data_IF_058275968656
#
_entry.id   IF_058275968656
#
_cell.length_a   1.000
_cell.length_b   1.000
_cell.length_c   1.000
_cell.angle_alpha   90.00
_cell.angle_beta   90.00
_cell.angle_gamma   90.00
#
_symmetry.space_group_name_H-M   'P 1'
#
loop_
_entity.id
_entity.type
_entity.pdbx_description
1 polymer ?
#
# COMPACT_ATOMS: atom_id res chain seq x y z
N UNK A 1 -7.18 10.45 -23.63
CA UNK A 1 -8.70 10.53 -23.64
C UNK A 1 -9.20 9.25 -24.03
N UNK A 2 -10.91 8.99 -23.87
CA UNK A 2 -11.73 7.72 -24.33
C UNK A 2 -11.78 8.22 -26.20
N UNK A 3 -11.95 8.79 -26.42
CA UNK A 3 -11.67 8.94 -27.92
C UNK A 3 -10.00 8.91 -28.34
N UNK A 4 -9.56 9.24 -27.78
CA UNK A 4 -7.67 8.22 -28.30
C UNK A 4 -7.53 6.65 -28.12
N UNK A 5 -8.41 6.74 -27.32
CA UNK A 5 -8.12 5.07 -27.07
C UNK A 5 -8.46 4.19 -28.59
N UNK A 6 -9.97 5.16 -28.80
CA UNK A 6 -10.73 4.55 -29.86
C UNK A 6 -9.64 4.66 -31.41
N UNK A 7 -8.67 5.65 -31.25
CA UNK A 7 -8.45 5.87 -32.40
C UNK A 7 -7.14 5.62 -32.63
N UNK A 8 -6.39 5.04 -31.48
CA UNK A 8 -5.34 3.91 -31.81
C UNK A 8 -5.74 2.39 -31.94
N UNK A 9 -6.69 2.25 -31.01
CA UNK A 9 -7.34 1.03 -31.83
C UNK A 9 -7.55 0.72 -32.86
N UNK A 10 -7.87 1.23 -33.79
CA UNK A 10 -8.23 1.70 -35.02
C UNK A 10 -7.24 1.27 -35.62
N UNK A 11 -6.38 2.46 -35.50
CA UNK A 11 -5.02 2.58 -35.74
C UNK A 11 -3.88 1.12 -35.90
N UNK A 12 -4.67 0.57 -35.12
CA UNK A 12 -4.16 -0.52 -34.30
C UNK A 12 -2.46 -0.67 -34.19
N UNK A 13 -2.14 0.49 -33.71
CA UNK A 13 -0.59 0.92 -33.61
C UNK A 13 -0.48 1.73 -32.90
N UNK A 14 0.17 2.58 -31.54
CA UNK A 14 0.68 3.99 -30.82
C UNK A 14 2.03 4.34 -31.28
N UNK A 15 2.28 3.49 -32.69
CA UNK A 15 3.28 4.38 -33.55
C UNK A 15 2.91 4.77 -35.11
N UNK A 16 1.33 4.88 -34.87
CA UNK A 16 1.33 5.94 -35.92
C UNK A 16 0.65 7.24 -35.55
N UNK A 17 1.51 7.95 -36.55
CA UNK A 17 1.03 9.49 -36.93
C UNK A 17 -0.78 9.79 -37.05
N UNK A 18 -0.82 9.74 -35.56
CA UNK A 18 -2.41 9.82 -36.07
C UNK A 18 -2.62 11.11 -36.72
N UNK A 19 -1.86 12.39 -36.96
CA UNK A 19 -2.22 13.52 -37.93
C UNK A 19 -1.96 13.20 -39.49
N UNK A 20 -1.10 12.86 -39.40
CA UNK A 20 -0.24 12.21 -40.71
C UNK A 20 -1.14 10.91 -41.44
N UNK A 21 -0.96 10.35 -40.64
CA UNK A 21 -1.51 8.63 -41.44
C UNK A 21 -2.91 8.74 -41.60
N UNK A 22 -3.39 7.85 -42.53
CA UNK A 22 -4.77 7.25 -42.56
C UNK A 22 -5.01 6.23 -41.65
N UNK A 23 -6.23 6.28 -40.62
CA UNK A 23 -7.08 5.50 -40.03
C UNK A 23 -7.45 4.58 -40.45
N UNK A 24 -7.56 4.27 -41.78
CA UNK A 24 -7.89 3.06 -42.65
C UNK A 24 -8.19 3.73 -43.81
N UNK A 25 -9.43 3.17 -44.54
CA UNK A 25 -9.88 3.30 -45.88
C UNK A 25 -11.30 3.07 -46.15
N UNK A 26 -12.55 4.13 -46.46
CA UNK A 26 -13.61 3.64 -46.48
C UNK A 26 -13.81 2.55 -47.60
N UNK A 27 -15.19 2.45 -47.81
CA UNK A 27 -15.69 1.89 -48.90
C UNK A 27 -15.08 1.54 -50.24
N UNK A 28 -15.06 2.69 -50.65
CA UNK A 28 -14.26 3.28 -51.81
C UNK A 28 -12.85 3.64 -52.23
N UNK A 29 -12.36 3.09 -51.17
CA UNK A 29 -10.79 3.42 -50.75
C UNK A 29 -10.36 4.31 -50.53
N UNK A 30 -11.43 5.52 -50.34
CA UNK A 30 -10.53 6.99 -49.79
C UNK A 30 -9.96 6.84 -48.55
N UNK A 31 -8.58 7.58 -47.86
CA UNK A 31 -8.07 7.42 -46.86
C UNK A 31 -9.00 8.12 -46.09
N UNK A 32 -9.22 7.45 -45.03
CA UNK A 32 -9.82 7.75 -43.45
C UNK A 32 -9.16 8.71 -42.76
N UNK A 33 -8.88 9.85 -41.80
CA UNK A 33 -7.92 10.47 -41.46
C UNK A 33 -9.01 10.72 -39.73
N UNK A 34 -8.16 10.88 -38.99
CA UNK A 34 -8.51 11.19 -37.72
C UNK A 34 -8.98 12.55 -37.58
N UNK A 35 -9.28 13.82 -38.37
CA UNK A 35 -9.89 14.91 -38.08
C UNK A 35 -11.24 14.57 -39.07
N UNK A 36 -11.19 13.50 -40.31
CA UNK A 36 -12.73 13.31 -40.91
C UNK A 36 -13.88 12.78 -39.74
N UNK A 37 -13.31 11.95 -38.69
CA UNK A 37 -14.29 11.56 -37.42
C UNK A 37 -14.13 11.80 -36.08
N UNK A 38 -13.67 13.02 -36.04
CA UNK A 38 -13.32 13.41 -34.63
C UNK A 38 -14.50 14.10 -34.13
N UNK A 39 -15.28 14.35 -33.47
CA UNK A 39 -16.24 15.14 -33.07
C UNK A 39 -15.53 16.53 -32.56
N UNK A 40 -16.73 17.62 -32.86
CA UNK A 40 -16.26 18.71 -32.76
C UNK A 40 -16.77 19.01 -31.20
N UNK A 41 -16.23 19.80 -29.91
CA UNK A 41 -16.85 20.38 -28.78
C UNK A 41 -18.76 20.44 -29.05
N UNK A 42 -18.88 21.15 -30.14
CA UNK A 42 -20.02 21.56 -30.41
C UNK A 42 -21.24 20.17 -30.45
N UNK A 43 -20.59 19.21 -31.38
CA UNK A 43 -21.36 18.21 -31.68
C UNK A 43 -21.44 17.16 -30.52
N UNK A 44 -20.44 17.03 -29.73
CA UNK A 44 -20.30 16.68 -28.29
C UNK A 44 -21.59 17.25 -27.52
N UNK A 45 -21.25 18.45 -26.99
CA UNK A 45 -22.36 19.25 -26.33
C UNK A 45 -23.63 19.12 -27.16
N UNK A 46 -24.32 19.33 -28.36
CA UNK A 46 -25.88 18.60 -28.41
C UNK A 46 -25.83 17.38 -28.68
N UNK A 47 -25.44 16.36 -28.91
CA UNK A 47 -25.81 15.26 -28.36
C UNK A 47 -25.62 14.94 -27.08
N UNK A 48 -24.63 15.35 -25.57
CA UNK A 48 -25.54 15.57 -24.44
C UNK A 48 -26.43 15.92 -24.03
N UNK A 49 -27.14 17.35 -24.36
CA UNK A 49 -28.04 17.93 -24.41
C UNK A 49 -29.41 17.44 -24.91
N UNK A 50 -29.00 16.57 -25.94
CA UNK A 50 -30.35 15.88 -26.86
C UNK A 50 -30.74 14.43 -26.15
N UNK A 51 -29.52 14.16 -25.49
CA UNK A 51 -30.09 12.27 -24.99
C UNK A 51 -29.78 12.31 -23.54
N UNK A 52 -29.09 13.38 -22.53
CA UNK A 52 -28.70 12.97 -21.67
C UNK A 52 -30.30 13.59 -20.56
N UNK A 53 -31.45 12.81 -20.27
CA UNK A 53 -32.53 13.55 -19.93
C UNK A 53 -32.25 13.50 -18.33
N UNK A 54 -32.69 14.18 -17.84
CA UNK A 54 -33.32 13.80 -16.02
C UNK A 54 -33.90 12.65 -16.20
N UNK A 55 -34.99 12.68 -16.60
CA UNK A 55 -35.52 10.67 -16.70
C UNK A 55 -34.53 10.03 -16.45
N UNK A 56 -33.79 9.78 -17.26
CA UNK A 56 -32.19 8.68 -17.45
C UNK A 56 -31.57 8.20 -15.94
N UNK A 57 -31.79 9.69 -15.08
CA UNK A 57 -31.16 9.65 -14.01
C UNK A 57 -32.20 9.37 -13.04
N UNK A 58 -33.33 9.63 -12.81
CA UNK A 58 -34.44 8.92 -12.01
C UNK A 58 -34.58 7.85 -12.48
N UNK A 59 -34.47 6.87 -13.24
CA UNK A 59 -34.54 5.72 -13.65
C UNK A 59 -33.41 4.93 -13.08
N UNK A 60 -32.13 5.71 -13.17
CA UNK A 60 -30.60 4.68 -12.68
C UNK A 60 -30.98 4.79 -11.10
N UNK A 61 -31.33 6.14 -10.45
CA UNK A 61 -30.77 6.27 -9.37
C UNK A 61 -32.15 6.37 -8.24
N UNK A 62 -33.36 6.03 -8.90
CA UNK A 62 -34.77 6.25 -8.01
C UNK A 62 -34.51 5.08 -7.10
N UNK A 63 -35.73 4.57 -7.55
CA UNK A 63 -35.84 3.28 -6.17
C UNK A 63 -34.99 1.86 -6.11
N UNK A 64 -34.57 1.70 -7.40
CA UNK A 64 -34.52 0.46 -7.74
C UNK A 64 -32.46 0.23 -7.64
N UNK A 65 -31.78 1.21 -7.29
CA UNK A 65 -30.23 1.61 -7.12
C UNK A 65 -30.27 0.63 -5.62
N UNK A 66 -30.99 0.30 -5.23
CA UNK A 66 -31.05 0.00 -3.27
C UNK A 66 -31.35 -1.51 -3.56
N UNK A 67 -32.08 -1.82 -4.71
CA UNK A 67 -32.46 -3.24 -4.55
C UNK A 67 -31.60 -4.29 -4.64
N UNK A 68 -30.62 -3.50 -5.78
CA UNK A 68 -29.69 -4.40 -6.74
C UNK A 68 -30.40 -5.60 -7.18
N UNK A 69 -29.30 -6.10 -8.02
CA UNK A 69 -30.08 -7.65 -9.29
C UNK A 69 -30.43 -8.74 -8.49
N UNK A 70 -31.04 -9.35 -8.50
CA UNK A 70 -31.66 -10.69 -8.68
C UNK A 70 -30.76 -11.31 -7.40
N UNK A 71 -29.06 -11.65 -7.83
CA UNK A 71 -28.31 -12.44 -7.19
C UNK A 71 -28.32 -10.94 -5.81
N UNK A 72 -27.85 -10.32 -5.46
CA UNK A 72 -28.12 -9.38 -4.72
C UNK A 72 -29.37 -9.89 -3.49
N UNK A 73 -30.17 -9.62 -3.69
CA UNK A 73 -31.55 -10.01 -3.34
C UNK A 73 -31.65 -11.04 -2.58
N UNK A 74 -30.86 -12.44 -3.40
CA UNK A 74 -30.57 -13.58 -2.88
C UNK A 74 -29.57 -14.10 -2.10
N UNK A 75 -28.78 -13.56 -1.48
CA UNK A 75 -27.63 -13.51 -0.39
C UNK A 75 -28.62 -13.42 0.55
N UNK A 76 -28.57 -14.61 1.30
CA UNK A 76 -29.07 -14.54 2.87
C UNK A 76 -28.00 -14.53 3.91
N UNK A 77 -28.80 -13.30 4.80
CA UNK A 77 -27.98 -12.58 5.47
C UNK A 77 -29.16 -12.79 6.84
N UNK A 78 -27.97 -13.06 8.02
CA UNK A 78 -28.67 -13.05 9.29
C UNK A 78 -28.54 -11.15 9.92
N UNK A 79 -29.43 -10.80 10.65
CA UNK A 79 -29.12 -9.58 11.25
C UNK A 79 -28.48 -9.94 12.49
N UNK A 80 -27.33 -9.18 12.66
CA UNK A 80 -26.78 -9.39 14.26
C UNK A 80 -25.77 -7.79 14.09
N UNK A 81 -25.37 -7.73 15.75
CA UNK A 81 -24.89 -6.56 15.50
C UNK A 81 -22.90 -7.11 15.84
N UNK A 82 -22.95 -8.31 15.90
CA UNK A 82 -21.39 -8.45 15.95
C UNK A 82 -21.12 -9.70 14.97
N UNK A 83 -20.41 -9.83 13.63
CA UNK A 83 -20.44 -10.52 12.45
C UNK A 83 -19.64 -12.03 13.61
N UNK A 84 -20.08 -13.16 12.92
CA UNK A 84 -20.38 -14.09 12.96
C UNK A 84 -18.75 -14.95 12.30
N UNK A 85 -17.48 -14.90 12.89
CA UNK A 85 -16.13 -15.36 12.20
C UNK A 85 -16.27 -16.57 11.48
N UNK A 86 -16.34 -17.23 10.39
CA UNK A 86 -15.78 -18.43 10.13
C UNK A 86 -14.75 -18.80 10.13
N UNK A 87 -14.24 -19.47 11.26
CA UNK A 87 -12.88 -19.95 11.20
C UNK A 87 -12.23 -20.61 9.72
N UNK A 88 -12.78 -21.03 9.01
CA UNK A 88 -12.46 -21.71 7.84
C UNK A 88 -12.28 -20.67 6.88
N UNK A 89 -13.05 -19.52 6.77
CA UNK A 89 -13.14 -18.65 5.47
C UNK A 89 -11.82 -18.22 5.36
N UNK A 90 -11.49 -18.01 4.08
CA UNK A 90 -10.04 -17.60 3.35
C UNK A 90 -10.59 -16.26 2.65
N UNK A 91 -11.36 -15.59 2.84
CA UNK A 91 -11.61 -14.05 2.26
C UNK A 91 -12.09 -13.23 3.44
N UNK A 92 -12.94 -13.55 4.25
CA UNK A 92 -12.85 -13.07 6.40
C UNK A 92 -12.67 -13.34 6.97
N UNK A 93 -11.59 -12.70 7.61
CA UNK A 93 -11.05 -13.27 8.64
C UNK A 93 -10.72 -12.43 10.25
N UNK A 94 -10.84 -12.59 11.31
CA UNK A 94 -11.16 -11.83 12.27
C UNK A 94 -9.79 -11.27 12.95
N UNK A 95 -9.29 -9.83 12.35
CA UNK A 95 -7.93 -9.25 12.47
C UNK A 95 -7.55 -9.34 13.47
N UNK A 96 -5.98 -9.17 13.58
CA UNK A 96 -5.57 -9.49 14.93
C UNK A 96 -5.05 -7.83 15.79
N UNK A 97 -5.13 -6.37 14.74
CA UNK A 97 -5.03 -5.35 15.13
C UNK A 97 -5.16 -4.90 16.55
N UNK A 98 -6.53 -5.50 17.37
CA UNK A 98 -6.55 -5.62 18.43
C UNK A 98 -5.97 -6.31 19.67
N UNK A 99 -4.88 -6.49 19.35
CA UNK A 99 -4.53 -7.98 20.11
C UNK A 99 -3.69 -6.83 20.89
N UNK A 100 -3.81 -7.88 22.24
CA UNK A 100 -2.94 -7.00 23.25
C UNK A 100 -3.25 -5.35 23.85
N UNK A 101 -4.44 -4.79 22.96
CA UNK A 101 -4.69 -3.47 23.33
C UNK A 101 -5.50 -3.63 24.70
N UNK A 102 -4.57 -2.42 25.29
CA UNK A 102 -5.27 -2.11 26.79
C UNK A 102 -6.18 -0.23 27.05
N UNK A 103 -6.84 -1.00 28.03
CA UNK A 103 -7.75 0.64 27.93
C UNK A 103 -7.28 1.70 27.68
N UNK A 104 -6.05 2.03 28.57
CA UNK A 104 -5.21 2.96 28.52
C UNK A 104 -4.49 3.23 27.10
N UNK A 105 -3.88 4.24 26.63
CA UNK A 105 -3.15 4.81 25.58
C UNK A 105 -1.33 3.90 26.28
N UNK A 106 -0.49 3.87 25.32
CA UNK A 106 0.61 3.57 25.74
C UNK A 106 1.03 5.19 26.06
N UNK A 107 2.74 5.03 25.69
CA UNK A 107 3.80 6.15 26.10
C UNK A 107 4.43 5.58 24.77
N UNK A 108 5.01 6.94 24.68
CA UNK A 108 6.36 7.19 23.69
C UNK A 108 7.14 6.19 23.97
N UNK A 109 7.81 5.19 22.90
CA UNK A 109 8.92 4.58 22.91
C UNK A 109 9.67 4.89 22.14
N UNK A 110 11.87 4.39 22.11
CA UNK A 110 12.54 4.96 21.56
C UNK A 110 12.34 3.62 20.94
N UNK A 111 13.12 3.60 19.36
CA UNK A 111 13.23 2.15 18.67
C UNK A 111 14.34 2.03 18.29
N UNK A 112 14.82 0.70 19.48
CA UNK A 112 16.57 0.70 19.66
C UNK A 112 16.75 -0.72 19.19
N UNK A 113 18.36 -0.69 18.50
CA UNK A 113 18.30 -1.73 17.89
C UNK A 113 17.50 -2.69 16.59
N UNK A 114 16.87 -1.13 15.99
CA UNK A 114 16.25 -1.58 14.64
C UNK A 114 16.61 -2.30 13.65
N UNK A 115 16.38 -3.24 12.88
CA UNK A 115 17.16 -3.46 11.64
C UNK A 115 16.30 -2.86 10.40
N UNK A 116 16.98 -2.68 9.26
CA UNK A 116 16.35 -2.75 7.53
C UNK A 116 15.41 -3.89 7.31
N UNK A 117 14.17 -4.06 6.82
CA UNK A 117 13.76 -4.56 6.62
C UNK A 117 13.76 -5.07 4.98
N UNK A 118 13.52 -3.63 4.68
CA UNK A 118 13.81 -3.66 2.93
C UNK A 118 14.53 -2.20 2.55
N UNK A 119 15.50 -2.10 2.22
CA UNK A 119 15.82 -0.62 1.57
C UNK A 119 15.42 -0.59 -0.33
N UNK A 120 14.95 0.47 -0.08
CA UNK A 120 14.24 0.57 -1.35
C UNK A 120 14.54 1.94 -2.16
N UNK A 121 14.37 2.34 -2.98
CA UNK A 121 14.42 3.03 -4.19
C UNK A 121 13.48 4.08 -3.99
N UNK A 122 13.67 4.91 -5.56
CA UNK A 122 12.34 6.01 -5.14
C UNK A 122 11.52 5.44 -5.96
N UNK A 123 10.17 6.12 -5.86
CA UNK A 123 9.18 5.91 -6.06
C UNK A 123 8.25 4.79 -6.26
N UNK A 124 8.25 4.25 -5.15
CA UNK A 124 7.98 3.27 -4.53
C UNK A 124 6.28 3.12 -4.29
N UNK A 125 5.05 3.16 -5.33
CA UNK A 125 3.98 2.93 -5.41
C UNK A 125 3.42 2.03 -4.36
N UNK A 126 1.99 2.81 -4.19
CA UNK A 126 1.24 1.65 -3.13
C UNK A 126 0.99 0.07 -3.71
N UNK A 127 1.20 0.14 -4.97
CA UNK A 127 1.15 -1.22 -5.49
C UNK A 127 2.17 -2.14 -5.36
N UNK A 128 3.39 -1.44 -5.27
CA UNK A 128 4.31 -2.18 -5.12
C UNK A 128 4.39 -2.50 -3.26
N UNK A 129 3.98 -2.28 -2.32
CA UNK A 129 4.37 -2.61 -1.06
C UNK A 129 2.98 -3.08 -0.62
N UNK A 130 1.41 -3.12 -1.36
CA UNK A 130 0.38 -3.72 -1.52
C UNK A 130 -0.27 -4.32 -2.70
N UNK A 131 -0.01 -5.39 -3.30
CA UNK A 131 0.08 -5.65 -4.77
C UNK A 131 -1.80 -5.68 -4.51
N UNK A 132 -2.63 -5.56 -5.56
CA UNK A 132 -4.02 -6.08 -6.06
C UNK A 132 -4.08 -7.06 -6.83
N UNK A 133 -3.02 -7.83 -7.46
CA UNK A 133 -3.29 -8.66 -8.94
C UNK A 133 -3.28 -10.03 -8.06
N UNK A 134 -2.62 -10.58 -9.24
CA UNK A 134 -3.10 -11.98 -9.16
C UNK A 134 -1.61 -12.75 -7.75
N UNK A 135 -2.36 -13.91 -7.50
CA UNK A 135 -1.42 -14.25 -6.25
C UNK A 135 -0.46 -15.44 -6.57
N UNK A 136 0.71 -15.82 -6.86
CA UNK A 136 1.77 -16.54 -7.07
C UNK A 136 1.77 -17.39 -6.25
N UNK A 137 1.79 -18.89 -6.95
CA UNK A 137 1.59 -20.47 -6.00
C UNK A 137 2.64 -20.40 -5.42
N UNK A 138 4.14 -20.54 -5.72
CA UNK A 138 5.01 -20.21 -4.80
C UNK A 138 5.81 -19.26 -4.41
N UNK A 139 4.73 -18.52 -3.86
CA UNK A 139 4.73 -17.06 -2.67
C UNK A 139 4.06 -17.58 -1.56
N UNK A 140 4.67 -17.06 -0.49
CA UNK A 140 4.01 -16.89 0.81
C UNK A 140 2.58 -17.02 0.85
N UNK A 141 1.95 -16.46 0.48
CA UNK A 141 0.16 -15.97 0.47
C UNK A 141 -0.19 -17.34 -0.73
N UNK A 142 0.31 -17.82 -1.65
CA UNK A 142 0.23 -19.35 -2.67
C UNK A 142 0.15 -20.07 -1.46
N UNK A 143 0.94 -20.62 -0.46
CA UNK A 143 1.76 -21.42 0.25
C UNK A 143 0.07 -21.79 1.46
N UNK A 144 0.10 -20.41 1.99
CA UNK A 144 -0.99 -20.26 2.90
C UNK A 144 -2.51 -20.88 2.17
N UNK A 145 -2.89 -20.60 1.06
CA UNK A 145 -3.97 -20.89 0.38
C UNK A 145 -4.05 -22.43 0.16
N UNK A 146 -2.68 -23.19 -0.45
CA UNK A 146 -2.44 -24.39 -0.59
C UNK A 146 -2.56 -24.97 0.75
N UNK A 147 -2.15 -24.72 1.89
CA UNK A 147 -1.81 -25.43 3.11
C UNK A 147 -3.45 -25.63 3.68
N UNK A 148 -4.61 -24.74 2.98
CA UNK A 148 -6.15 -24.72 2.97
C UNK A 148 -6.86 -24.67 2.07
N UNK A 149 -5.94 -26.03 1.23
CA UNK A 149 -6.11 -26.95 0.02
C UNK A 149 -7.21 -26.09 -0.90
N UNK A 150 -6.93 -24.54 -0.71
CA UNK A 150 -7.46 -24.05 -2.34
C UNK A 150 -6.58 -24.62 -3.81
N UNK A 151 -7.10 -24.30 -4.46
CA UNK A 151 -6.45 -25.14 -6.12
C UNK A 151 -6.03 -23.51 -6.32
N UNK A 152 -5.13 -23.59 -7.14
CA UNK A 152 -4.18 -22.19 -7.55
C UNK A 152 -5.17 -21.61 -9.03
N UNK A 153 -5.80 -22.21 -8.95
CA UNK A 153 -7.19 -21.25 -10.19
C UNK A 153 -8.10 -20.09 -9.15
N UNK A 154 -8.80 -20.90 -8.10
CA UNK A 154 -9.44 -20.78 -7.33
C UNK A 154 -8.53 -18.94 -6.18
N UNK A 155 -7.21 -19.19 -6.02
CA UNK A 155 -6.53 -18.06 -5.37
C UNK A 155 -7.29 -16.74 -5.19
N UNK A 156 -7.63 -16.47 -6.64
CA UNK A 156 -8.38 -15.08 -6.99
C UNK A 156 -7.34 -13.82 -6.57
N UNK A 157 -7.41 -12.68 -6.91
CA UNK A 157 -6.43 -11.94 -6.38
C UNK A 157 -6.25 -10.95 -5.34
N UNK A 158 -5.23 -10.66 -5.13
CA UNK A 158 -5.10 -9.92 -3.71
C UNK A 158 -5.97 -9.14 -3.29
N UNK A 159 -6.80 -8.10 -4.03
CA UNK A 159 -7.92 -7.20 -4.48
C UNK A 159 -8.48 -8.05 -3.64
N UNK A 160 -9.30 -9.19 -4.28
CA UNK A 160 -10.36 -10.26 -3.61
C UNK A 160 -9.84 -10.41 -2.08
N UNK A 161 -9.00 -10.40 -1.50
CA UNK A 161 -8.35 -11.38 -0.38
C UNK A 161 -8.18 -9.81 0.66
N UNK A 162 -8.86 -9.19 0.43
CA UNK A 162 -8.38 -7.52 1.54
C UNK A 162 -9.18 -8.35 2.88
N UNK A 163 -10.39 -8.82 3.11
CA UNK A 163 -10.61 -9.14 4.27
C UNK A 163 -10.46 -10.18 5.16
N UNK A 164 -9.04 -10.91 4.89
CA UNK A 164 -8.26 -11.79 4.96
C UNK A 164 -6.59 -11.27 5.58
N UNK A 165 -6.69 -10.61 6.82
CA UNK A 165 -4.67 -9.98 7.16
C UNK A 165 -3.70 -11.45 6.54
N UNK A 166 -4.27 -12.24 7.02
CA UNK A 166 -2.96 -13.64 6.43
C UNK A 166 -3.13 -13.78 5.43
N UNK A 167 -3.49 -13.39 4.22
CA UNK A 167 -2.91 -13.27 2.90
C UNK A 167 -2.78 -12.03 2.80
N UNK A 168 -3.12 -10.72 2.82
CA UNK A 168 -2.80 -9.47 2.64
C UNK A 168 -1.42 -8.89 3.37
N UNK A 169 -1.28 -9.89 4.58
CA UNK A 169 0.35 -9.58 5.26
C UNK A 169 1.13 -10.41 4.63
N UNK A 170 0.94 -11.83 4.16
CA UNK A 170 2.03 -12.41 3.48
C UNK A 170 2.14 -12.03 1.64
N UNK A 171 1.04 -11.24 1.66
CA UNK A 171 1.40 -9.95 0.30
C UNK A 171 2.30 -8.88 0.44
N UNK A 172 2.47 -8.50 1.54
CA UNK A 172 2.84 -7.18 1.15
C UNK A 172 4.23 -6.74 1.18
N UNK A 173 4.43 -6.17 0.74
CA UNK A 173 5.86 -5.85 -0.55
C UNK A 173 6.25 -7.31 -1.50
N UNK A 174 4.69 -7.94 -1.93
CA UNK A 174 5.37 -9.32 -2.41
C UNK A 174 5.28 -8.65 -4.32
N UNK A 175 5.47 -7.76 -4.72
CA UNK A 175 4.72 -7.05 -5.91
C UNK A 175 6.22 -7.91 -6.87
N UNK A 176 6.04 -8.37 -7.81
CA UNK A 176 6.90 -9.21 -8.62
C UNK A 176 7.91 -8.21 -9.25
N UNK A 177 7.72 -6.89 -8.97
CA UNK A 177 8.78 -5.55 -9.98
C UNK A 177 9.39 -4.62 -8.68
N UNK A 178 8.99 -4.94 -7.35
CA UNK A 178 9.90 -4.47 -6.35
C UNK A 178 11.20 -4.52 -6.51
N UNK A 179 12.25 -3.81 -6.42
CA UNK A 179 13.89 -3.69 -6.04
C UNK A 179 14.44 -3.60 -4.76
N UNK A 180 14.97 -4.57 -4.23
CA UNK A 180 15.46 -4.39 -2.48
C UNK A 180 16.80 -4.24 -2.84
N UNK A 181 17.82 -2.94 -2.37
CA UNK A 181 19.17 -2.83 -2.23
C UNK A 181 19.52 -3.57 -1.54
N UNK A 182 19.12 -4.19 -0.55
CA UNK A 182 19.84 -5.22 0.52
C UNK A 182 20.07 -6.50 -0.28
N UNK A 183 19.19 -7.09 -1.74
CA UNK A 183 19.50 -8.02 -2.89
C UNK A 183 19.86 -7.73 -3.92
N UNK A 184 20.64 -7.09 -4.12
CA UNK A 184 21.24 -6.44 -5.23
C UNK A 184 20.67 -7.78 -6.87
N UNK A 185 20.07 -6.98 -8.14
CA UNK A 185 19.98 -7.81 -8.71
C UNK A 185 18.71 -8.95 -9.25
N UNK A 186 18.09 -8.77 -7.82
CA UNK A 186 16.42 -9.84 -7.55
C UNK A 186 15.24 -8.71 -7.86
N UNK A 187 14.54 -9.41 -8.61
CA UNK A 187 13.08 -8.70 -8.38
C UNK A 187 12.01 -9.32 -7.70
N UNK A 188 11.37 -8.59 -6.67
CA UNK A 188 10.11 -9.39 -5.92
C UNK A 188 10.38 -9.14 -4.68
N UNK A 189 9.37 -9.82 -3.89
CA UNK A 189 8.95 -9.32 -2.62
C UNK A 189 10.54 -10.63 -1.99
N UNK A 190 11.81 -9.90 -2.20
CA UNK A 190 12.78 -10.90 -1.63
C UNK A 190 13.90 -9.68 -0.79
N UNK A 191 14.24 -10.59 0.54
CA UNK A 191 15.14 -9.42 1.32
C UNK A 191 16.46 -10.54 1.94
N UNK A 192 16.65 -10.12 3.08
CA UNK A 192 17.99 -10.96 3.35
C UNK A 192 17.94 -10.87 4.64
N UNK A 193 17.31 -11.75 5.60
CA UNK A 193 17.50 -11.83 7.29
C UNK A 193 18.83 -11.65 7.51
N UNK A 194 19.16 -10.82 7.81
CA UNK A 194 21.17 -10.39 8.39
C UNK A 194 21.82 -11.66 9.55
N UNK A 195 20.92 -11.68 10.33
CA UNK A 195 21.41 -12.84 11.47
C UNK A 195 21.99 -14.59 10.87
N UNK A 196 20.75 -14.43 10.13
CA UNK A 196 21.06 -15.94 9.26
C UNK A 196 21.64 -15.60 7.73
N UNK A 197 21.90 -14.76 7.00
CA UNK A 197 22.71 -14.73 6.11
C UNK A 197 21.87 -15.12 5.00
N UNK A 198 20.31 -16.03 5.61
CA UNK A 198 19.76 -15.89 4.41
C UNK A 198 18.84 -14.77 3.45
N UNK A 199 18.87 -14.75 2.27
CA UNK A 199 17.70 -14.79 1.18
C UNK A 199 16.65 -15.04 1.31
N UNK A 200 15.45 -14.45 1.68
CA UNK A 200 13.79 -15.45 1.69
C UNK A 200 13.08 -14.27 1.27
N UNK A 201 11.81 -14.56 1.42
CA UNK A 201 10.91 -13.58 1.21
C UNK A 201 10.88 -12.78 2.14
N UNK A 202 10.39 -11.13 1.90
CA UNK A 202 9.89 -10.35 3.27
C UNK A 202 9.08 -10.42 4.09
N UNK A 203 8.08 -11.27 3.59
CA UNK A 203 6.87 -11.65 4.51
C UNK A 203 7.77 -12.88 5.97
N UNK A 204 8.71 -13.52 5.33
CA UNK A 204 9.01 -15.35 6.21
C UNK A 204 10.02 -13.87 6.82
N UNK A 205 11.07 -12.92 6.12
CA UNK A 205 12.19 -12.56 7.27
C UNK A 205 11.91 -11.97 8.44
N UNK A 206 10.35 -10.87 7.88
CA UNK A 206 9.48 -10.04 8.82
C UNK A 206 8.98 -11.28 10.49
N UNK A 207 8.42 -12.35 9.85
CA UNK A 207 8.35 -13.54 10.81
C UNK A 207 9.60 -14.29 11.56
N UNK A 208 10.90 -13.93 11.13
CA UNK A 208 11.76 -14.58 11.77
C UNK A 208 11.97 -13.25 12.74
N UNK A 209 12.38 -12.45 12.42
CA UNK A 209 12.74 -11.38 13.48
C UNK A 209 11.96 -11.05 14.37
N UNK A 210 10.57 -11.10 13.84
CA UNK A 210 9.39 -11.21 15.33
C UNK A 210 9.97 -11.92 15.96
N UNK A 211 10.13 -13.22 15.79
CA UNK A 211 10.81 -14.49 16.76
C UNK A 211 11.80 -14.26 17.81
N UNK A 212 12.77 -12.89 16.80
CA UNK A 212 14.16 -12.61 17.75
C UNK A 212 13.68 -11.33 18.33
N UNK A 213 12.24 -11.06 18.66
CA UNK A 213 11.90 -9.41 19.41
C UNK A 213 13.12 -8.19 18.56
N UNK A 214 13.22 -8.52 17.36
CA UNK A 214 13.75 -7.63 17.03
C UNK A 214 12.97 -6.56 16.16
N UNK A 215 13.26 -4.99 16.29
CA UNK A 215 12.45 -4.00 15.68
C UNK A 215 12.84 -4.17 14.15
N UNK A 216 12.13 -3.52 13.47
CA UNK A 216 11.95 -3.18 11.78
C UNK A 216 11.86 -2.03 11.31
N UNK A 217 12.52 -1.48 10.13
CA UNK A 217 11.90 -0.01 9.95
C UNK A 217 12.20 -0.31 8.07
N UNK A 218 11.71 0.34 7.62
CA UNK A 218 11.82 0.38 6.16
C UNK A 218 12.58 1.54 5.34
N UNK A 219 13.38 1.77 4.80
CA UNK A 219 14.07 2.92 4.23
C UNK A 219 13.90 2.71 2.49
N UNK A 220 13.93 4.10 2.36
CA UNK A 220 13.12 4.11 0.89
C UNK A 220 13.65 5.75 0.31
N UNK A 221 13.40 6.00 -1.13
CA UNK A 221 14.16 6.69 -1.63
C UNK A 221 13.04 7.91 -1.94
N UNK A 222 12.84 9.02 -2.23
CA UNK A 222 11.65 10.08 -2.98
C UNK A 222 10.58 9.31 -3.29
N UNK A 223 9.48 9.94 -3.07
CA UNK A 223 7.61 9.86 -3.47
C UNK A 223 7.44 8.32 -2.93
N UNK A 224 7.74 7.92 -1.62
CA UNK A 224 7.61 6.62 -0.95
C UNK A 224 5.65 6.99 -0.63
N UNK A 225 5.20 5.51 -1.22
CA UNK A 225 3.69 5.17 -1.68
C UNK A 225 2.79 6.08 -2.39
N UNK A 226 3.10 6.55 -3.12
CA UNK A 226 2.71 7.09 -4.69
C UNK A 226 1.73 6.42 -5.36
N UNK A 227 0.60 6.59 -5.57
CA UNK A 227 -0.43 5.93 -6.30
C UNK A 227 -1.92 5.91 -5.29
N UNK A 228 -2.32 4.42 -5.61
CA UNK A 228 -4.03 4.87 -5.43
C UNK A 228 -3.70 4.22 -3.86
N UNK A 229 -4.71 5.51 -3.10
CA UNK A 229 -5.14 5.39 -1.60
C UNK A 229 -5.12 3.82 -1.37
N UNK A 230 -4.22 2.66 -0.65
CA UNK A 230 -4.95 1.75 -0.13
C UNK A 230 -3.85 1.31 1.46
N UNK A 231 -4.92 1.16 2.15
CA UNK A 231 -4.73 1.00 3.21
C UNK A 231 -3.74 -0.32 4.09
N UNK A 232 -4.13 -1.54 3.20
CA UNK A 232 -2.81 -2.79 3.41
C UNK A 232 -2.00 -2.03 2.91
N UNK A 233 -1.52 -1.35 2.50
CA UNK A 233 0.12 -0.54 2.61
C UNK A 233 0.81 0.03 3.54
N UNK A 234 -0.26 0.28 4.70
CA UNK A 234 0.12 0.94 6.01
C UNK A 234 -0.36 -0.30 6.99
N UNK A 235 -1.39 -1.11 6.58
CA UNK A 235 -2.06 -2.47 7.87
C UNK A 235 -0.62 -3.26 7.61
N UNK A 236 -0.36 -3.82 6.15
CA UNK A 236 0.77 -5.22 5.92
C UNK A 236 2.23 -4.15 6.98
N UNK A 237 2.65 -3.22 6.50
CA UNK A 237 3.76 -2.82 7.05
C UNK A 237 4.26 -3.24 8.37
N UNK A 238 2.48 -2.64 9.26
CA UNK A 238 2.56 -2.76 10.50
C UNK A 238 2.45 -3.94 10.92
N UNK A 239 1.64 -5.50 10.34
CA UNK A 239 1.82 -6.40 10.54
C UNK A 239 2.86 -7.11 10.55
N UNK A 240 3.93 -6.31 9.18
CA UNK A 240 5.19 -6.95 9.28
C UNK A 240 5.85 -6.92 10.27
N UNK A 241 5.71 -5.65 11.46
CA UNK A 241 6.24 -5.57 12.49
C UNK A 241 7.72 -4.26 12.17
N UNK A 242 7.40 -3.84 11.11
CA UNK A 242 8.09 -2.36 10.58
C UNK A 242 7.41 -1.00 12.14
N UNK A 243 8.49 -0.92 12.67
CA UNK A 243 8.32 0.39 13.61
C UNK A 243 8.47 2.20 13.55
N UNK A 244 9.28 1.58 11.61
CA UNK A 244 9.37 3.17 11.43
C UNK A 244 9.51 3.05 10.00
N UNK A 245 9.35 4.14 9.20
CA UNK A 245 9.67 4.26 7.89
C UNK A 245 10.61 5.76 7.54
N UNK A 246 11.98 5.76 6.90
CA UNK A 246 12.23 6.51 6.60
C UNK A 246 13.30 6.39 5.14
N UNK A 247 12.45 7.85 4.71
CA UNK A 247 12.43 8.05 3.11
C UNK A 247 12.88 9.60 3.11
N UNK A 248 13.14 9.80 1.97
CA UNK A 248 13.28 11.03 1.17
C UNK A 248 12.75 11.72 1.36
N UNK A 249 11.44 11.78 0.74
CA UNK A 249 10.40 11.62 1.24
C UNK A 249 8.72 11.08 0.69
N UNK A 250 7.70 11.33 1.20
CA UNK A 250 6.13 10.65 1.15
C UNK A 250 5.24 11.52 0.21
N UNK A 251 4.69 10.68 -0.16
CA UNK A 251 3.28 10.56 -0.63
C UNK A 251 2.42 11.25 0.37
N UNK A 252 1.51 12.05 0.51
CA UNK A 252 0.67 12.57 1.42
C UNK A 252 0.06 11.72 2.08
N UNK A 253 -1.03 11.43 0.92
CA UNK A 253 -1.75 10.37 1.82
C UNK A 253 -1.67 8.83 2.81
N UNK A 254 -0.11 8.35 2.11
CA UNK A 254 0.49 6.85 2.54
C UNK A 254 1.01 7.53 3.51
N UNK A 255 1.89 8.89 4.17
CA UNK A 255 2.14 9.53 5.24
C UNK A 255 1.25 8.99 6.02
N UNK A 256 -0.26 9.62 6.21
CA UNK A 256 -1.25 9.66 7.09
C UNK A 256 -1.37 8.23 7.32
N UNK A 257 -1.54 7.37 6.67
CA UNK A 257 -1.97 5.96 6.72
C UNK A 257 -0.71 5.34 7.67
N UNK A 258 0.04 5.63 7.43
CA UNK A 258 1.41 4.91 7.99
C UNK A 258 1.26 5.45 10.13
N UNK A 259 1.09 6.82 9.91
CA UNK A 259 0.59 7.10 11.24
C UNK A 259 -0.88 6.66 11.81
N UNK A 260 -1.62 6.94 11.03
CA UNK A 260 -2.67 5.78 11.46
C UNK A 260 -2.74 4.62 11.96
N UNK A 261 -1.60 3.59 11.24
CA UNK A 261 -1.45 2.65 11.60
C UNK A 261 0.11 2.32 12.71
N UNK A 262 0.36 3.08 13.42
CA UNK A 262 1.35 3.53 14.38
C UNK A 262 2.71 3.20 14.19
N UNK A 263 2.66 3.26 12.76
CA UNK A 263 4.49 3.51 12.50
C UNK A 263 4.89 5.03 11.87
N UNK A 264 5.66 4.93 12.53
CA UNK A 264 6.60 6.49 12.61
C UNK A 264 7.21 6.83 11.30
N UNK A 265 6.44 7.78 10.44
CA UNK A 265 6.90 8.23 9.33
C UNK A 265 8.31 9.41 9.58
N UNK A 266 9.30 8.60 9.14
CA UNK A 266 10.48 9.91 9.15
C UNK A 266 11.29 10.10 8.07
N UNK A 267 11.48 11.66 7.83
CA UNK A 267 12.02 12.08 6.73
C UNK A 267 13.78 12.09 7.02
N UNK A 268 14.40 11.73 5.98
CA UNK A 268 16.15 12.41 5.84
C UNK A 268 16.12 14.27 5.85
N UNK A 269 16.63 14.12 6.42
CA UNK A 269 17.31 15.80 6.50
C UNK A 269 17.87 15.94 4.52
N UNK A 270 17.63 17.68 4.46
CA UNK A 270 18.23 17.84 3.21
C UNK A 270 19.89 17.13 2.93
N UNK A 271 20.19 17.07 1.67
CA UNK A 271 21.71 16.16 1.59
C UNK A 271 21.94 14.98 2.20
N UNK A 272 20.95 14.22 2.93
CA UNK A 272 20.72 12.99 3.62
C UNK A 272 20.03 12.07 2.78
N UNK A 273 20.57 11.06 2.32
CA UNK A 273 19.33 9.75 1.86
C UNK A 273 20.60 8.67 2.07
N UNK A 274 19.99 7.13 1.25
CA UNK A 274 20.34 5.59 1.70
C UNK A 274 21.50 5.77 0.90
N UNK A 275 21.53 6.83 -0.09
CA UNK A 275 23.09 6.45 -1.00
C UNK A 275 24.14 7.63 -0.60
N UNK A 276 23.94 8.26 -0.16
CA UNK A 276 24.94 9.53 0.76
C UNK A 276 25.10 8.90 2.36
N UNK A 277 24.96 8.09 2.75
CA UNK A 277 24.73 7.53 3.81
C UNK A 277 25.51 6.07 3.97
N UNK A 278 25.09 5.29 2.35
CA UNK A 278 25.43 3.87 2.05
C UNK A 278 25.15 2.99 2.97
N UNK A 279 24.10 3.05 3.04
CA UNK A 279 22.91 2.46 4.18
C UNK A 279 23.06 0.98 2.67
N UNK A 280 23.18 -0.24 3.12
CA UNK A 280 23.20 -1.47 2.75
C UNK A 280 22.08 -2.69 3.16
N UNK A 281 21.57 -1.96 4.14
CA UNK A 281 20.53 -2.86 5.19
C UNK A 281 21.41 -3.73 6.21
N UNK A 282 22.77 -3.78 6.13
CA UNK A 282 23.49 -4.70 7.48
C UNK A 282 23.48 -4.07 9.06
N UNK A 283 23.03 -2.80 8.79
CA UNK A 283 23.02 -1.05 9.60
C UNK A 283 21.59 -1.65 10.84
N UNK A 284 22.56 -1.41 12.40
CA UNK A 284 21.29 -1.05 13.11
C UNK A 284 20.60 0.13 13.33
N UNK A 285 19.59 0.78 13.72
CA UNK A 285 19.01 1.70 13.82
C UNK A 285 18.71 2.22 15.00
N UNK A 286 18.95 3.00 15.70
CA UNK A 286 18.63 3.14 17.20
C UNK A 286 18.14 4.70 17.32
N UNK A 287 16.24 4.77 16.83
CA UNK A 287 15.66 6.44 16.76
C UNK A 287 15.54 6.53 18.25
N UNK A 288 16.31 8.01 18.60
CA UNK A 288 15.74 8.51 19.88
C UNK A 288 15.02 9.53 20.71
N UNK A 289 15.00 10.08 21.25
CA UNK A 289 14.14 11.35 21.63
C UNK A 289 12.27 11.33 21.76
N UNK A 290 11.99 10.11 21.49
CA UNK A 290 11.01 9.88 21.30
C UNK A 290 9.57 9.72 23.04
N UNK A 291 10.61 9.31 24.30
CA UNK A 291 10.22 9.18 25.04
C UNK A 291 9.91 10.55 25.87
N UNK A 292 10.45 11.37 25.73
CA UNK A 292 9.77 12.27 25.63
C UNK A 292 8.84 13.38 25.57
N UNK A 293 7.77 12.56 24.47
CA UNK A 293 7.11 13.12 24.14
C UNK A 293 7.00 13.39 22.22
N UNK A 294 5.94 13.65 21.05
CA UNK A 294 6.34 13.72 19.79
C UNK A 294 5.60 14.88 19.85
N UNK A 295 6.31 16.26 19.42
CA UNK A 295 5.92 17.22 18.46
C UNK A 295 5.46 17.18 17.04
N UNK A 296 4.66 17.51 16.68
CA UNK A 296 4.40 17.68 15.40
C UNK A 296 5.78 18.62 14.52
N UNK A 297 6.60 17.64 13.46
CA UNK A 297 7.19 18.08 12.86
C UNK A 297 8.78 18.51 13.43
N UNK A 298 8.46 17.22 15.11
CA UNK A 298 9.96 17.62 15.37
C UNK A 298 11.37 17.11 14.63
N UNK A 299 12.57 17.36 14.85
CA UNK A 299 13.14 16.36 14.64
C UNK A 299 13.37 15.20 15.83
N UNK A 300 14.06 14.43 15.30
CA UNK A 300 14.22 12.84 16.20
C UNK A 300 16.10 12.30 15.40
N UNK A 301 16.70 12.28 16.74
CA UNK A 301 17.80 11.52 16.43
C UNK A 301 17.53 10.41 15.71
N UNK A 302 18.65 9.70 15.30
CA UNK A 302 18.93 8.38 14.90
C UNK A 302 20.45 8.20 14.63
N UNK A 303 21.02 7.25 15.55
CA UNK A 303 22.26 6.41 15.41
C UNK A 303 22.39 5.67 14.29
N UNK A 304 22.71 4.94 13.82
CA UNK A 304 23.07 4.02 12.08
C UNK A 304 24.63 3.68 12.70
N UNK A 305 24.77 2.11 13.13
CA UNK A 305 25.69 1.58 13.78
C UNK A 305 25.60 0.46 12.52
N UNK A 306 26.74 0.61 11.77
CA UNK A 306 27.45 -0.29 10.84
C UNK A 306 28.13 -1.67 11.52
N UNK A 307 28.06 -2.19 10.50
CA UNK A 307 28.63 -3.92 10.05
C UNK A 307 29.91 -4.06 11.55
N UNK A 308 30.88 -3.23 10.76
CA UNK A 308 31.83 -3.13 11.26
C UNK A 308 32.25 -1.95 12.72
N UNK A 309 31.41 -1.97 13.00
CA UNK A 309 30.76 -1.20 14.40
C UNK A 309 30.77 0.54 14.47
N UNK A 310 31.43 0.74 13.41
CA UNK A 310 31.32 1.89 13.00
C UNK A 310 29.92 3.37 13.20
N UNK A 311 29.56 3.81 13.69
CA UNK A 311 28.34 4.53 13.84
C UNK A 311 28.67 5.73 13.52
N UNK A 312 27.27 6.45 13.03
CA UNK A 312 26.97 7.99 12.76
C UNK A 312 25.79 8.40 13.31
N UNK A 313 25.67 9.44 13.59
CA UNK A 313 24.35 10.14 14.28
C UNK A 313 23.93 11.29 13.06
N UNK A 314 22.63 10.80 12.90
CA UNK A 314 22.02 11.41 11.99
C UNK A 314 20.65 12.29 12.44
N UNK A 315 20.28 13.36 12.16
CA UNK A 315 18.99 13.83 12.42
C UNK A 315 17.51 13.32 11.26
N UNK A 316 16.91 13.20 11.29
CA UNK A 316 15.57 13.16 10.80
C UNK A 316 14.59 13.77 11.45
N UNK A 317 13.58 14.38 10.33
CA UNK A 317 12.45 14.96 10.62
C UNK A 317 11.10 14.19 10.80
N UNK A 318 10.77 14.19 11.94
CA UNK A 318 9.44 13.50 12.31
C UNK A 318 8.18 13.79 11.70
N UNK A 319 7.46 13.35 10.78
CA UNK A 319 6.22 13.69 9.77
C UNK A 319 5.21 12.85 10.30
N UNK A 320 5.25 13.20 11.63
CA UNK A 320 3.69 13.33 12.26
C UNK A 320 3.05 14.65 11.91
N UNK A 321 2.80 15.74 11.11
CA UNK A 321 2.23 16.31 11.00
C UNK A 321 1.19 17.60 12.17
N UNK A 322 0.36 16.69 12.48
CA UNK A 322 -1.13 17.57 13.19
C UNK A 322 -0.85 16.66 14.97
N UNK A 323 -1.38 17.70 16.15
CA UNK A 323 -1.74 17.25 16.95
C UNK A 323 -2.48 16.37 16.96
N UNK A 324 -3.63 16.03 16.62
CA UNK A 324 -4.07 14.71 16.41
C UNK A 324 -3.44 13.45 15.78
N UNK A 325 -2.79 13.53 14.82
CA UNK A 325 -1.88 12.05 14.11
C UNK A 325 -1.15 12.50 15.92
N UNK A 326 -0.66 13.15 15.98
CA UNK A 326 0.30 12.47 17.36
C UNK A 326 -0.69 12.30 18.19
N UNK A 327 -2.01 11.87 18.92
CA UNK A 327 -2.57 10.60 19.71
C UNK A 327 -3.10 9.75 18.97
N UNK A 328 -3.16 9.92 17.57
CA UNK A 328 -3.20 8.57 16.86
C UNK A 328 -1.97 7.86 17.09
N UNK A 329 -1.30 8.06 17.06
CA UNK A 329 0.54 7.46 16.89
C UNK A 329 0.37 7.39 18.74
N UNK A 330 0.37 7.69 19.57
CA UNK A 330 0.19 7.27 21.03
C UNK A 330 -0.95 6.48 21.30
N UNK A 331 -1.68 6.48 20.86
CA UNK A 331 -2.82 5.30 20.70
C UNK A 331 -2.18 3.85 20.03
N UNK A 332 -1.19 3.89 19.89
CA UNK A 332 -0.97 2.72 18.40
C UNK A 332 -1.79 2.74 17.30
N UNK A 333 -2.27 3.75 16.63
CA UNK A 333 -2.97 3.68 15.78
C UNK A 333 -4.47 4.17 15.71
N UNK A 334 -4.78 4.80 14.74
CA UNK A 334 -6.38 5.67 14.42
C UNK A 334 -7.67 4.83 14.80
N UNK A 335 -7.49 3.48 14.55
CA UNK A 335 -8.31 2.32 14.86
C UNK A 335 -8.55 2.13 16.58
N UNK A 336 -6.91 1.69 17.49
CA UNK A 336 -7.02 1.98 18.69
C UNK A 336 -7.33 3.57 19.55
N UNK A 337 -7.18 4.46 18.81
CA UNK A 337 -8.06 5.66 19.58
C UNK A 337 -9.94 5.36 19.63
N UNK A 338 -9.87 5.28 18.21
CA UNK A 338 -11.87 5.57 18.29
C UNK A 338 -12.13 4.00 18.62
N UNK A 339 -11.47 3.50 18.95
CA UNK A 339 -11.89 2.12 19.76
C UNK A 339 -12.04 2.40 21.47
N UNK A 340 -11.00 3.47 21.86
CA UNK A 340 -10.84 3.86 23.27
C UNK A 340 -12.01 4.81 23.66
N UNK A 341 -11.99 5.64 22.84
CA UNK A 341 -12.80 7.05 22.95
C UNK A 341 -14.26 6.41 22.46
N UNK A 342 -14.73 5.48 22.03
CA UNK A 342 -16.33 5.10 21.94
C UNK A 342 -16.48 4.13 23.19
N UNK A 343 -15.48 3.64 23.82
CA UNK A 343 -15.69 2.90 25.45
C UNK A 343 -15.74 3.99 26.48
N UNK A 344 -15.25 5.08 26.18
CA UNK A 344 -15.02 5.90 27.38
C UNK A 344 -15.87 6.91 27.37
N UNK A 345 -17.33 6.76 26.21
CA UNK A 345 -18.64 7.69 25.95
C UNK A 345 -19.61 7.19 26.65
#
# INVERSE_FOLDING_TARGET
SPPLVVAYALAGSMKADLYNDPLGHDKDGQPVFLKDIWPSNKEVSEAVLNHMTPEMFSNRYGDDVWKGPEQWQGIQTEGSETYDWQSASTYVKYPSFFEGMTLEPGDFNDIVDARALAVLGDSITTDHISPAGAIKENSPAGSYLTDRQIRTQDFNSYGSRRGNHEVMMRGTFANIRIKNEMVPGTEGGITKHFPSGKEMSIYDAAMQYSSEGTPLVIIGGKLYGNGSSRDWAAKGTTLLGAKAVIVESFERIHRSNLVGMGVLPLQFKEGQNRVTLKLDGTEKYNITGLKNGIKPLMDVNCTVTRKDGSSEEIQLLCRIDTADEVEYYRHGGILHYVLRNLNAA
#
